data_IF_993735135889
#
_entry.id   IF_993735135889
#
_cell.length_a   1.000
_cell.length_b   1.000
_cell.length_c   1.000
_cell.angle_alpha   90.00
_cell.angle_beta   90.00
_cell.angle_gamma   90.00
#
_symmetry.space_group_name_H-M   'P 1'
#
loop_
_entity.id
_entity.type
_entity.pdbx_description
1 polymer ?
#
# COMPACT_ATOMS: atom_id res chain seq x y z
N UNK A 1 5.44 -11.04 -29.29
CA UNK A 1 6.50 -10.59 -28.43
C UNK A 1 5.73 -10.55 -26.84
N UNK A 2 6.11 -10.80 -25.92
CA UNK A 2 5.63 -11.02 -24.32
C UNK A 2 5.65 -9.34 -23.98
N UNK A 3 4.91 -9.15 -23.39
CA UNK A 3 4.89 -8.45 -22.46
C UNK A 3 5.50 -8.30 -21.12
N UNK A 4 6.76 -8.50 -20.93
CA UNK A 4 7.63 -7.87 -20.12
C UNK A 4 7.63 -6.76 -19.18
N UNK A 5 6.22 -6.61 -18.46
CA UNK A 5 6.22 -5.76 -17.62
C UNK A 5 7.70 -4.91 -16.87
N UNK A 6 8.02 -3.85 -16.83
CA UNK A 6 8.61 -3.02 -16.58
C UNK A 6 9.13 -3.39 -15.22
N UNK A 7 10.07 -3.44 -15.08
CA UNK A 7 10.33 -3.77 -13.35
C UNK A 7 10.38 -2.81 -12.53
N UNK A 8 9.67 -3.04 -11.20
CA UNK A 8 9.24 -2.20 -10.36
C UNK A 8 10.49 -1.04 -9.94
N UNK A 9 9.91 -0.28 -10.10
CA UNK A 9 10.75 1.00 -9.61
C UNK A 9 9.97 2.46 -8.77
N UNK A 10 11.10 2.83 -7.68
CA UNK A 10 10.37 3.92 -6.83
C UNK A 10 11.43 5.35 -7.28
N UNK A 11 11.05 6.43 -6.99
CA UNK A 11 12.03 7.35 -6.78
C UNK A 11 12.76 7.48 -5.62
N UNK A 12 14.00 8.40 -6.23
CA UNK A 12 14.97 8.09 -4.82
C UNK A 12 14.43 9.10 -4.09
N UNK A 13 14.05 10.32 -4.58
CA UNK A 13 13.27 11.17 -3.26
C UNK A 13 12.50 11.01 -2.43
N UNK A 14 11.03 10.40 -2.91
CA UNK A 14 9.79 10.01 -1.95
C UNK A 14 9.53 8.99 -1.85
N UNK A 15 10.22 7.59 -2.80
CA UNK A 15 10.48 6.43 -2.09
C UNK A 15 9.24 5.83 -2.48
N UNK A 16 7.87 6.93 -3.13
CA UNK A 16 6.96 5.98 -4.22
C UNK A 16 7.53 5.18 -5.30
N UNK A 17 6.13 4.09 -5.26
CA UNK A 17 6.00 3.48 -6.44
C UNK A 17 5.87 4.18 -7.59
N UNK A 18 6.99 4.01 -9.13
CA UNK A 18 6.59 5.06 -10.41
C UNK A 18 5.98 4.13 -11.19
N UNK A 19 4.70 5.04 -12.13
CA UNK A 19 4.17 4.24 -12.97
C UNK A 19 4.94 4.09 -13.65
N UNK A 20 5.28 3.62 -15.12
CA UNK A 20 6.03 3.26 -16.29
C UNK A 20 4.95 3.63 -17.45
N UNK A 21 5.49 4.18 -18.37
CA UNK A 21 5.17 4.09 -19.84
C UNK A 21 5.88 3.47 -21.03
N UNK A 22 5.48 2.28 -21.66
CA UNK A 22 6.54 1.56 -22.35
C UNK A 22 5.94 2.14 -24.02
N UNK A 23 6.92 3.16 -24.59
CA UNK A 23 6.83 3.30 -25.83
C UNK A 23 8.14 2.53 -26.75
N UNK A 24 7.69 3.45 -28.18
CA UNK A 24 8.83 3.12 -29.46
C UNK A 24 9.91 3.24 -28.94
N UNK A 25 10.18 3.75 -28.01
CA UNK A 25 11.33 4.89 -27.95
C UNK A 25 12.27 4.39 -26.72
N UNK A 26 11.12 3.40 -25.55
CA UNK A 26 12.21 3.39 -24.36
C UNK A 26 10.72 3.41 -23.38
N UNK A 27 11.40 3.04 -21.93
CA UNK A 27 10.15 3.26 -20.70
C UNK A 27 10.34 4.45 -19.98
N UNK A 28 9.28 5.40 -20.26
CA UNK A 28 9.47 6.53 -19.26
C UNK A 28 9.08 6.18 -17.72
N UNK A 29 9.25 6.57 -16.65
CA UNK A 29 8.72 6.91 -15.75
C UNK A 29 8.44 8.04 -14.98
N UNK A 30 7.28 7.81 -14.37
CA UNK A 30 6.58 9.14 -13.98
C UNK A 30 5.91 8.38 -12.17
N UNK A 31 5.72 10.20 -11.38
CA UNK A 31 4.99 9.76 -10.23
C UNK A 31 3.71 9.75 -10.64
N UNK A 32 2.59 8.60 -9.75
CA UNK A 32 1.27 8.26 -9.81
C UNK A 32 0.94 10.11 -9.96
N UNK A 33 -0.36 9.85 -10.85
CA UNK A 33 -0.84 10.59 -11.39
C UNK A 33 -1.85 11.66 -9.84
N UNK A 34 -1.89 11.08 -9.04
CA UNK A 34 -2.04 11.59 -7.31
C UNK A 34 -1.25 11.72 -6.86
N UNK A 35 0.17 11.84 -6.75
CA UNK A 35 1.10 12.38 -6.09
C UNK A 35 1.22 14.03 -6.31
N UNK A 36 1.05 14.69 -5.39
CA UNK A 36 1.42 16.24 -4.85
C UNK A 36 3.21 16.72 -4.44
N UNK A 37 3.85 16.00 -5.73
CA UNK A 37 5.14 16.00 -5.52
C UNK A 37 5.92 16.96 -6.08
N UNK A 38 6.68 18.22 -5.48
CA UNK A 38 7.81 19.08 -5.87
C UNK A 38 9.02 18.79 -6.51
N UNK A 39 9.26 17.84 -7.23
CA UNK A 39 10.81 17.26 -7.58
C UNK A 39 10.18 16.30 -8.54
N UNK A 40 11.25 16.02 -9.54
CA UNK A 40 11.40 15.10 -11.02
C UNK A 40 11.67 13.72 -10.35
N UNK A 41 11.46 12.95 -11.15
CA UNK A 41 11.41 11.49 -10.93
C UNK A 41 12.53 11.20 -11.68
N UNK A 42 13.61 10.32 -10.00
CA UNK A 42 14.72 9.48 -10.08
C UNK A 42 14.54 8.15 -10.18
N UNK A 43 13.92 7.39 -11.09
CA UNK A 43 13.97 6.14 -10.98
C UNK A 43 15.47 5.30 -10.61
N UNK A 44 15.16 4.40 -9.19
CA UNK A 44 15.58 3.59 -8.30
C UNK A 44 15.39 2.11 -8.46
N UNK A 45 15.94 0.83 -8.38
CA UNK A 45 15.13 -0.09 -7.78
C UNK A 45 14.90 -0.07 -6.59
N UNK A 46 13.48 -0.40 -6.06
CA UNK A 46 13.10 -0.85 -4.96
C UNK A 46 13.84 -1.51 -3.90
N UNK A 47 14.20 -0.37 -2.61
CA UNK A 47 15.21 -1.18 -1.65
C UNK A 47 14.63 -2.62 -0.96
N UNK A 48 15.63 -3.09 -0.62
CA UNK A 48 15.54 -5.11 -0.35
C UNK A 48 13.99 -4.72 1.18
N UNK A 49 12.95 -5.07 0.71
CA UNK A 49 12.02 -5.48 1.75
C UNK A 49 11.01 -4.66 1.63
N UNK A 50 11.28 -3.36 0.39
CA UNK A 50 10.35 -2.52 0.07
C UNK A 50 9.37 -3.21 -0.35
N UNK A 51 7.78 -3.09 0.05
CA UNK A 51 6.25 -3.55 -0.38
C UNK A 51 5.64 -3.04 -1.00
N UNK A 52 6.13 -1.65 -1.41
CA UNK A 52 4.75 -1.02 -2.57
C UNK A 52 3.99 0.01 -1.42
N UNK A 53 2.65 0.53 -1.59
CA UNK A 53 2.28 1.71 -0.84
C UNK A 53 1.95 0.74 0.29
N UNK A 54 1.57 1.76 1.04
CA UNK A 54 0.11 1.61 2.42
C UNK A 54 -0.44 0.03 1.75
N UNK A 55 -0.84 -0.75 2.35
CA UNK A 55 -1.85 -2.00 1.96
C UNK A 55 -3.25 -1.31 2.85
N UNK A 56 -3.79 -0.38 4.09
CA UNK A 56 -4.86 0.20 4.16
C UNK A 56 -5.03 1.61 3.18
N UNK A 57 -4.17 2.74 3.16
CA UNK A 57 -4.51 3.47 2.57
C UNK A 57 -4.28 3.80 1.70
N UNK A 58 -3.26 2.92 0.42
CA UNK A 58 -2.98 2.56 -0.98
C UNK A 58 -2.49 4.19 -1.19
N UNK A 59 -2.13 5.26 -0.43
CA UNK A 59 -1.73 6.72 -0.50
C UNK A 59 -0.16 7.25 -0.04
N UNK A 60 -0.05 6.58 0.90
CA UNK A 60 1.29 6.97 1.27
C UNK A 60 2.41 5.49 1.67
N UNK A 61 3.44 6.22 1.81
CA UNK A 61 5.22 5.14 1.50
C UNK A 61 4.24 4.55 3.00
N UNK A 62 4.47 3.05 3.09
CA UNK A 62 4.58 2.28 3.98
C UNK A 62 5.91 2.74 4.91
N UNK A 63 5.45 2.65 6.37
CA UNK A 63 6.91 3.11 7.30
C UNK A 63 7.13 1.46 8.54
N UNK A 64 5.81 1.24 8.26
CA UNK A 64 5.72 -0.08 9.32
C UNK A 64 5.05 -1.11 8.92
N UNK A 65 5.52 -2.63 9.25
CA UNK A 65 4.98 -3.89 9.25
C UNK A 65 3.80 -4.16 10.03
N UNK A 66 2.75 -4.46 9.90
CA UNK A 66 2.27 -5.02 10.75
C UNK A 66 1.55 -6.35 10.40
N UNK A 67 2.32 -7.58 11.55
CA UNK A 67 2.88 -8.78 11.08
C UNK A 67 1.84 -9.57 11.59
N UNK A 68 0.82 -10.20 10.32
CA UNK A 68 0.09 -11.53 10.60
C UNK A 68 0.59 -12.16 9.87
N UNK A 69 -0.14 -13.62 10.43
CA UNK A 69 -0.23 -14.98 9.45
C UNK A 69 -1.14 -14.45 7.99
N UNK A 70 -0.93 -15.78 7.05
CA UNK A 70 -1.55 -15.74 6.19
C UNK A 70 -2.85 -15.98 6.17
N UNK A 71 -3.91 -15.40 5.60
CA UNK A 71 -5.25 -15.54 5.78
C UNK A 71 -6.10 -15.52 4.28
N UNK A 72 -7.43 -16.27 4.62
CA UNK A 72 -8.18 -16.37 2.90
C UNK A 72 -8.85 -15.00 2.77
N UNK A 73 -8.76 -13.93 1.90
CA UNK A 73 -10.02 -12.65 1.80
C UNK A 73 -11.28 -12.77 1.55
N UNK A 74 -11.92 -12.97 3.26
CA UNK A 74 -13.37 -12.68 2.90
C UNK A 74 -13.87 -12.25 1.88
N UNK A 75 -15.23 -13.10 1.11
CA UNK A 75 -15.57 -12.81 -0.22
C UNK A 75 -15.05 -12.98 -1.44
N UNK A 76 -13.88 -13.45 -0.93
CA UNK A 76 -13.32 -13.50 -2.86
C UNK A 76 -12.72 -14.58 -2.79
N UNK A 77 -13.39 -15.71 -3.59
CA UNK A 77 -13.02 -17.24 -3.54
C UNK A 77 -11.27 -17.46 -4.14
N UNK A 78 -10.70 -17.94 -3.63
CA UNK A 78 -9.15 -18.08 -4.02
C UNK A 78 -7.94 -17.58 -3.89
N UNK A 79 -8.66 -16.37 -2.97
CA UNK A 79 -7.54 -15.05 -2.82
C UNK A 79 -6.92 -15.18 -1.54
N UNK A 80 -5.36 -15.19 -1.15
CA UNK A 80 -5.21 -15.06 0.54
C UNK A 80 -4.40 -14.12 0.30
N UNK A 81 -4.78 -13.28 1.55
CA UNK A 81 -3.81 -12.20 1.81
C UNK A 81 -2.51 -12.63 2.74
N UNK A 82 -1.56 -12.40 1.62
CA UNK A 82 0.15 -12.78 2.40
C UNK A 82 0.30 -11.90 4.02
N UNK A 83 0.57 -12.35 4.99
CA UNK A 83 0.93 -11.72 6.10
C UNK A 83 1.99 -10.17 6.10
N UNK A 84 2.20 -10.23 7.21
CA UNK A 84 3.28 -8.65 6.85
C UNK A 84 2.78 -7.29 6.61
N UNK A 85 1.65 -7.15 6.37
CA UNK A 85 0.84 -5.73 5.84
C UNK A 85 2.03 -4.60 5.89
N UNK A 86 2.02 -4.26 4.63
CA UNK A 86 3.15 -2.94 5.25
C UNK A 86 1.93 -1.76 5.19
N UNK A 87 1.95 -1.06 5.97
CA UNK A 87 1.85 0.35 6.58
C UNK A 87 2.54 1.66 6.89
N UNK A 88 1.91 3.06 6.50
CA UNK A 88 2.40 3.81 6.78
C UNK A 88 2.11 4.13 7.85
N UNK A 89 2.80 5.75 8.76
CA UNK A 89 2.92 5.97 10.08
C UNK A 89 1.23 5.74 10.41
N UNK A 90 0.97 6.95 9.85
CA UNK A 90 -0.66 6.86 10.38
C UNK A 90 -1.66 6.07 10.49
N UNK A 91 -1.79 4.72 9.68
CA UNK A 91 -2.58 3.53 9.70
C UNK A 91 -1.45 2.93 10.49
N UNK A 92 -0.33 2.44 11.00
CA UNK A 92 0.50 1.91 11.32
C UNK A 92 -0.13 1.86 12.84
N UNK A 93 0.08 3.51 13.36
CA UNK A 93 -0.10 4.05 14.74
C UNK A 93 -2.25 3.82 14.90
N UNK A 94 -2.84 3.85 14.22
CA UNK A 94 -4.24 3.21 14.05
C UNK A 94 -4.75 1.39 14.30
N UNK A 95 -3.64 0.94 13.33
CA UNK A 95 -3.63 -0.74 14.07
C UNK A 95 -3.23 -0.61 15.22
N UNK A 96 -1.71 -0.03 15.94
CA UNK A 96 -1.54 -0.38 17.15
C UNK A 96 -2.48 -0.29 18.28
N UNK A 97 -2.83 1.50 17.96
CA UNK A 97 -4.27 1.52 19.04
C UNK A 97 -5.15 0.77 18.98
N UNK A 98 -5.60 0.02 18.43
CA UNK A 98 -6.92 -0.56 18.21
C UNK A 98 -7.73 0.09 17.23
N UNK A 99 -7.59 1.23 16.75
CA UNK A 99 -8.48 2.48 16.09
C UNK A 99 -9.14 2.17 14.66
N UNK A 100 -9.88 0.55 14.70
CA UNK A 100 -10.19 0.08 13.50
C UNK A 100 -11.55 0.86 12.98
N UNK A 101 -12.44 1.72 13.56
CA UNK A 101 -13.64 2.57 13.28
C UNK A 101 -12.60 3.65 12.41
N UNK A 102 -11.85 4.41 12.90
CA UNK A 102 -10.80 5.34 12.48
C UNK A 102 -9.94 5.17 11.55
N UNK A 103 -9.61 4.18 11.41
CA UNK A 103 -8.78 3.12 10.47
C UNK A 103 -9.56 3.53 8.62
N UNK A 104 -10.88 2.43 8.69
CA UNK A 104 -11.59 2.44 8.14
C UNK A 104 -12.37 3.74 7.71
N UNK A 105 -12.76 4.99 8.47
CA UNK A 105 -12.79 6.31 7.81
C UNK A 105 -11.96 6.82 7.19
N UNK A 106 -10.43 6.72 7.54
CA UNK A 106 -9.25 6.96 7.17
C UNK A 106 -8.90 6.80 5.50
N UNK A 107 -9.35 5.00 5.50
CA UNK A 107 -9.19 4.79 4.29
C UNK A 107 -10.04 4.70 3.23
N UNK A 108 -11.45 5.38 3.79
CA UNK A 108 -12.60 5.61 2.65
C UNK A 108 -12.32 7.23 2.26
N UNK A 109 -11.43 8.48 3.31
CA UNK A 109 -11.33 9.76 2.94
C UNK A 109 -10.09 9.74 2.38
N UNK A 110 -9.34 8.93 2.08
CA UNK A 110 -7.97 8.62 0.88
C UNK A 110 -8.64 8.03 -0.13
N UNK A 111 -9.38 7.70 0.02
CA UNK A 111 -9.95 7.00 -0.98
C UNK A 111 -10.85 7.64 -2.43
N UNK A 112 -11.59 8.38 -1.63
CA UNK A 112 -12.37 9.71 -1.80
C UNK A 112 -11.66 10.59 -2.50
N UNK A 113 -10.67 11.14 -2.26
CA UNK A 113 -9.61 12.23 -2.25
C UNK A 113 -8.69 11.88 -3.61
N UNK A 114 -8.41 10.19 -3.76
CA UNK A 114 -7.90 9.82 -4.66
C UNK A 114 -8.52 9.34 -5.98
N UNK A 115 -9.63 9.11 -6.14
CA UNK A 115 -10.60 8.51 -7.03
C UNK A 115 -11.33 9.97 -7.42
N UNK A 116 -11.87 10.65 -6.74
CA UNK A 116 -12.51 11.62 -6.84
C UNK A 116 -14.16 11.78 -6.63
N UNK A 117 -14.29 10.40 -6.33
CA UNK A 117 -15.58 9.74 -5.56
C UNK A 117 -15.91 9.08 -4.70
N UNK A 118 -17.26 9.06 -3.74
CA UNK A 118 -16.53 8.54 -2.08
C UNK A 118 -16.98 6.59 -2.16
N UNK A 119 -16.18 6.21 -1.49
CA UNK A 119 -16.02 4.87 -1.09
C UNK A 119 -17.80 4.55 -0.77
N UNK A 120 -17.80 3.45 -1.69
CA UNK A 120 -19.30 3.09 -1.58
C UNK A 120 -19.84 1.88 -0.45
N UNK A 121 -20.81 2.28 -0.05
CA UNK A 121 -21.41 1.17 1.16
C UNK A 121 -21.18 -0.01 1.12
N UNK A 122 -21.05 -0.72 0.30
CA UNK A 122 -20.64 -2.25 -0.57
C UNK A 122 -19.19 -2.58 0.24
N UNK A 123 -18.02 -1.28 -0.33
CA UNK A 123 -16.46 -1.38 -0.26
C UNK A 123 -16.17 -1.67 0.88
N UNK A 124 -17.19 -0.19 1.81
CA UNK A 124 -17.14 -0.02 3.12
C UNK A 124 -16.53 -1.70 4.11
N UNK A 125 -18.23 -2.27 3.93
CA UNK A 125 -18.76 -3.27 4.32
C UNK A 125 -17.22 -4.59 3.78
N UNK A 126 -17.05 -4.26 3.19
CA UNK A 126 -16.53 -5.60 2.84
C UNK A 126 -14.60 -5.19 3.62
N UNK A 127 -13.91 -3.89 3.36
CA UNK A 127 -12.96 -3.48 4.13
C UNK A 127 -13.11 -3.93 5.68
N UNK A 128 -14.20 -3.55 6.13
CA UNK A 128 -14.71 -3.96 7.74
C UNK A 128 -14.25 -5.52 7.94
N UNK A 129 -15.13 -6.53 7.12
CA UNK A 129 -14.53 -7.73 7.04
C UNK A 129 -13.39 -8.19 6.73
N UNK A 130 -12.76 -7.42 6.11
CA UNK A 130 -11.06 -7.89 6.08
C UNK A 130 -10.03 -7.33 6.72
N UNK A 131 -10.51 -6.14 7.85
CA UNK A 131 -9.75 -5.63 9.04
C UNK A 131 -9.98 -6.50 10.42
N UNK A 132 -11.29 -7.26 9.99
CA UNK A 132 -11.64 -8.34 10.91
C UNK A 132 -11.26 -9.50 11.72
N UNK A 133 -10.94 -9.99 10.18
CA UNK A 133 -9.51 -11.14 9.80
C UNK A 133 -8.67 -10.86 9.82
N UNK A 134 -8.07 -9.84 9.53
CA UNK A 134 -6.53 -9.16 10.04
C UNK A 134 -6.00 -8.81 11.22
N UNK A 135 -7.29 -8.45 11.84
CA UNK A 135 -7.02 -8.23 13.12
C UNK A 135 -6.96 -9.47 14.14
N UNK A 136 -7.39 -10.46 14.11
CA UNK A 136 -7.67 -11.87 13.99
C UNK A 136 -6.14 -12.58 13.87
N UNK A 137 -5.16 -12.35 12.88
CA UNK A 137 -4.37 -13.20 12.24
C UNK A 137 -3.23 -12.30 13.05
N UNK A 138 -3.63 -10.88 13.33
CA UNK A 138 -2.18 -10.17 13.89
C UNK A 138 -1.06 -11.04 14.97
N UNK A 139 -0.04 -11.29 14.82
CA UNK A 139 1.21 -11.91 15.32
C UNK A 139 1.74 -11.42 16.18
N UNK A 140 1.82 -9.86 16.31
CA UNK A 140 3.05 -8.95 17.02
C UNK A 140 2.72 -7.68 17.09
N UNK A 141 3.45 -6.91 17.56
CA UNK A 141 3.23 -5.67 17.50
C UNK A 141 3.98 -4.99 16.36
N UNK A 142 3.12 -3.81 15.77
CA UNK A 142 3.59 -2.86 14.75
C UNK A 142 5.14 -2.60 14.68
N UNK A 143 5.88 -2.99 13.80
CA UNK A 143 7.28 -2.59 13.92
C UNK A 143 7.56 -1.78 12.66
N UNK A 144 8.57 -1.01 13.16
CA UNK A 144 8.93 -0.37 11.68
C UNK A 144 9.52 -1.27 10.48
N UNK A 145 9.51 -0.82 9.40
CA UNK A 145 10.64 -1.24 8.23
C UNK A 145 11.64 -0.88 8.44
N UNK A 146 12.39 -1.82 8.86
CA UNK A 146 14.21 -1.87 9.14
C UNK A 146 14.72 -1.71 8.00
N UNK A 147 15.08 -0.46 7.84
CA UNK A 147 16.28 -0.09 6.96
C UNK A 147 17.21 -1.54 6.82
N UNK A 148 17.47 -2.10 5.32
CA UNK A 148 18.47 -3.12 5.64
C UNK A 148 19.74 -1.68 5.30
N UNK A 149 20.50 -1.75 5.99
CA UNK A 149 21.82 -1.04 6.21
C UNK A 149 22.45 -1.72 4.74
N UNK A 150 22.38 -1.48 3.66
CA UNK A 150 23.63 -2.01 2.88
C UNK A 150 24.99 -1.37 2.77
#
# INVERSE_FOLDING_TARGET
MSNEDAPIRVCARCLLALNHRTTAVGVSWEHPVDAEVGHEVVPIPPPPGWTGKCDFCSTARPTHVVPANDFLVPGVAGHSSGGNWAACGTCGELVEQAKWDELGARVAEEFERRNGWPMSRFARRHLTKLYTRLRRNITGPVRPIREVKG
#
